data_IF_944208949842
#
_entry.id   IF_944208949842
#
_cell.length_a   1.000
_cell.length_b   1.000
_cell.length_c   1.000
_cell.angle_alpha   90.00
_cell.angle_beta   90.00
_cell.angle_gamma   90.00
#
_symmetry.space_group_name_H-M   'P 1'
#
loop_
_entity.id
_entity.type
_entity.pdbx_description
1 polymer ?
#
# COMPACT_ATOMS: atom_id res chain seq x y z
N UNK A 1 4.31 -34.44 -99.70
CA UNK A 1 5.01 -33.61 -98.67
C UNK A 1 4.29 -33.69 -97.51
N UNK A 2 5.22 -34.46 -96.57
CA UNK A 2 4.23 -34.10 -95.18
C UNK A 2 4.02 -32.76 -94.22
N UNK A 3 3.27 -32.02 -94.42
CA UNK A 3 3.37 -30.99 -93.55
C UNK A 3 3.77 -31.40 -92.08
N UNK A 4 5.10 -30.29 -91.92
CA UNK A 4 5.78 -30.60 -90.10
C UNK A 4 4.79 -29.54 -89.34
N UNK A 5 4.12 -30.49 -88.31
CA UNK A 5 3.52 -29.68 -87.78
C UNK A 5 4.31 -28.68 -86.52
N UNK A 6 3.99 -27.44 -86.38
CA UNK A 6 4.92 -26.31 -85.96
C UNK A 6 5.25 -26.86 -84.00
N UNK A 7 6.21 -27.05 -83.86
CA UNK A 7 6.18 -27.55 -82.30
C UNK A 7 6.27 -25.89 -81.54
N UNK A 8 5.58 -26.31 -80.60
CA UNK A 8 4.90 -25.38 -79.06
C UNK A 8 5.81 -24.30 -78.85
N UNK A 9 6.32 -23.32 -78.98
CA UNK A 9 7.18 -22.31 -77.95
C UNK A 9 7.51 -22.81 -76.20
N UNK A 10 8.54 -23.54 -76.13
CA UNK A 10 8.88 -22.96 -74.40
C UNK A 10 8.84 -21.29 -74.10
N UNK A 11 8.74 -20.37 -74.81
CA UNK A 11 8.80 -19.22 -74.17
C UNK A 11 7.68 -19.02 -73.92
N UNK A 12 8.02 -18.50 -72.18
CA UNK A 12 6.39 -18.42 -71.71
C UNK A 12 6.03 -16.39 -72.34
N UNK A 13 5.25 -16.29 -72.72
CA UNK A 13 4.35 -14.68 -72.35
C UNK A 13 4.80 -14.00 -71.11
N UNK A 14 4.95 -12.87 -70.85
CA UNK A 14 4.99 -11.97 -69.49
C UNK A 14 3.77 -11.98 -68.66
N UNK A 15 2.39 -12.25 -69.68
CA UNK A 15 1.35 -12.50 -69.07
C UNK A 15 0.76 -13.54 -68.19
N UNK A 16 1.47 -14.37 -68.88
CA UNK A 16 1.38 -16.20 -68.64
C UNK A 16 2.83 -16.13 -66.72
N UNK A 17 3.78 -15.13 -67.11
CA UNK A 17 5.00 -15.64 -66.14
C UNK A 17 4.20 -14.58 -64.75
N UNK A 18 3.46 -13.34 -65.25
CA UNK A 18 3.12 -12.79 -63.83
C UNK A 18 1.45 -13.47 -63.28
N UNK A 19 0.81 -14.16 -64.29
CA UNK A 19 -0.22 -14.87 -63.61
C UNK A 19 -0.07 -16.19 -62.79
N UNK A 20 1.45 -16.98 -63.25
CA UNK A 20 2.08 -18.29 -61.98
C UNK A 20 1.92 -17.10 -61.16
N UNK A 21 3.18 -16.24 -60.91
CA UNK A 21 3.76 -15.29 -59.92
C UNK A 21 2.47 -15.24 -59.01
N UNK A 22 1.10 -14.57 -59.45
CA UNK A 22 0.28 -14.35 -58.60
C UNK A 22 -0.80 -15.65 -58.08
N UNK A 23 -0.80 -16.75 -58.36
CA UNK A 23 -1.26 -17.89 -58.41
C UNK A 23 -0.38 -18.59 -57.12
N UNK A 24 0.51 -18.24 -57.44
CA UNK A 24 1.88 -18.61 -56.28
C UNK A 24 1.44 -18.33 -54.99
N UNK A 25 1.84 -16.60 -55.33
CA UNK A 25 2.02 -15.71 -54.28
C UNK A 25 0.06 -16.03 -53.58
N UNK A 26 -1.13 -16.21 -54.07
CA UNK A 26 -2.24 -16.16 -53.82
C UNK A 26 -2.02 -18.01 -53.06
N UNK A 27 -1.59 -18.81 -53.14
CA UNK A 27 -1.70 -19.76 -52.97
C UNK A 27 -1.10 -19.94 -51.17
N UNK A 28 0.34 -19.24 -51.56
CA UNK A 28 0.90 -18.97 -49.83
C UNK A 28 0.43 -17.99 -49.05
N UNK A 29 -0.76 -17.26 -49.51
CA UNK A 29 -1.04 -16.25 -48.97
C UNK A 29 -2.72 -16.98 -48.11
N UNK A 30 -3.04 -17.91 -48.83
CA UNK A 30 -3.98 -19.18 -48.32
C UNK A 30 -3.83 -19.89 -46.98
N UNK A 31 -2.51 -21.23 -47.65
CA UNK A 31 -2.29 -21.58 -46.58
C UNK A 31 -1.60 -20.82 -45.07
N UNK A 32 -1.30 -19.22 -45.18
CA UNK A 32 -1.07 -18.67 -44.23
C UNK A 32 -2.32 -18.87 -43.59
N UNK A 33 -3.34 -17.98 -43.95
CA UNK A 33 -4.66 -17.94 -43.20
C UNK A 33 -4.86 -18.91 -42.76
N UNK A 34 -4.75 -20.27 -43.40
CA UNK A 34 -5.76 -21.91 -42.84
C UNK A 34 -4.65 -22.12 -41.37
N UNK A 35 -3.10 -21.45 -41.70
CA UNK A 35 -2.55 -22.09 -40.83
C UNK A 35 -2.60 -21.37 -39.37
N UNK A 36 -2.88 -19.80 -39.40
CA UNK A 36 -3.56 -19.24 -38.35
C UNK A 36 -4.99 -19.53 -37.81
N UNK A 37 -5.58 -20.40 -39.08
CA UNK A 37 -7.03 -20.71 -38.51
C UNK A 37 -6.66 -22.03 -37.59
N UNK A 38 -5.99 -23.02 -38.47
CA UNK A 38 -5.54 -24.04 -37.41
C UNK A 38 -5.26 -23.83 -35.56
N UNK A 39 -4.01 -22.68 -35.92
CA UNK A 39 -3.81 -22.04 -34.21
C UNK A 39 -4.68 -21.72 -33.68
N UNK A 40 -5.26 -20.73 -34.19
CA UNK A 40 -6.79 -20.10 -33.28
C UNK A 40 -7.70 -21.70 -33.04
N UNK A 41 -7.66 -22.59 -33.55
CA UNK A 41 -8.21 -23.99 -33.00
C UNK A 41 -7.47 -24.61 -32.19
N UNK A 42 -6.33 -24.45 -31.29
CA UNK A 42 -5.83 -24.85 -30.83
C UNK A 42 -4.81 -26.16 -31.19
N UNK A 43 -4.59 -26.30 -32.61
CA UNK A 43 -4.60 -27.42 -33.29
C UNK A 43 -2.84 -27.10 -33.80
N UNK A 44 -1.68 -27.22 -32.70
CA UNK A 44 0.05 -26.59 -33.03
C UNK A 44 -0.08 -28.04 -34.02
N UNK A 45 1.13 -27.31 -34.43
CA UNK A 45 1.94 -27.88 -35.29
C UNK A 45 2.88 -28.60 -34.78
N UNK A 46 2.78 -30.16 -34.76
CA UNK A 46 3.63 -31.06 -34.45
C UNK A 46 5.28 -31.06 -34.86
N UNK A 47 5.70 -30.55 -33.91
CA UNK A 47 7.36 -29.80 -34.32
C UNK A 47 7.76 -31.16 -34.92
N UNK A 48 8.90 -31.20 -35.40
CA UNK A 48 9.37 -32.55 -35.95
C UNK A 48 10.30 -32.81 -34.54
N UNK A 49 10.29 -34.26 -34.27
CA UNK A 49 10.48 -34.71 -33.05
C UNK A 49 12.20 -34.54 -33.70
N UNK A 50 13.46 -34.11 -32.50
CA UNK A 50 14.72 -34.38 -32.78
C UNK A 50 14.91 -35.86 -32.77
N UNK A 51 15.65 -36.55 -34.03
CA UNK A 51 15.96 -37.55 -33.97
C UNK A 51 17.25 -37.90 -32.90
N UNK A 52 17.53 -36.85 -32.35
CA UNK A 52 18.72 -37.36 -31.09
C UNK A 52 19.75 -38.09 -31.29
N UNK A 53 20.49 -38.31 -30.39
CA UNK A 53 22.19 -39.05 -30.23
C UNK A 53 21.96 -40.37 -31.13
N UNK A 54 22.03 -40.51 -32.34
CA UNK A 54 22.26 -42.28 -32.63
C UNK A 54 22.86 -43.21 -31.46
N UNK A 55 22.64 -44.13 -32.05
CA UNK A 55 23.28 -45.46 -30.81
C UNK A 55 24.60 -45.72 -30.90
N UNK A 56 25.12 -44.91 -32.57
CA UNK A 56 26.24 -45.74 -32.51
C UNK A 56 27.34 -44.48 -31.98
N UNK A 57 27.51 -43.74 -31.26
CA UNK A 57 27.69 -42.61 -30.93
C UNK A 57 28.96 -43.61 -29.93
N UNK A 58 30.18 -43.56 -29.79
CA UNK A 58 31.22 -44.27 -28.86
C UNK A 58 31.45 -43.72 -27.66
N UNK A 59 30.69 -42.54 -27.09
CA UNK A 59 30.97 -42.03 -26.46
C UNK A 59 29.23 -41.03 -25.55
N UNK A 60 28.42 -41.48 -25.79
CA UNK A 60 26.87 -41.26 -25.48
C UNK A 60 26.68 -41.25 -24.06
N UNK A 61 26.87 -41.73 -23.41
CA UNK A 61 27.18 -42.02 -21.72
C UNK A 61 27.63 -40.46 -21.42
N UNK A 62 29.06 -40.27 -21.56
CA UNK A 62 29.93 -38.99 -21.26
C UNK A 62 29.09 -37.66 -21.73
N UNK A 63 28.77 -37.87 -23.14
CA UNK A 63 27.99 -36.83 -23.58
C UNK A 63 26.59 -36.36 -23.12
N UNK A 64 25.77 -37.29 -22.36
CA UNK A 64 24.35 -37.13 -21.53
C UNK A 64 24.65 -36.49 -20.24
N UNK A 65 25.80 -36.55 -19.71
CA UNK A 65 26.04 -36.28 -18.43
C UNK A 65 26.32 -34.76 -18.57
N UNK A 66 27.76 -34.48 -19.71
CA UNK A 66 27.83 -33.33 -20.22
C UNK A 66 26.53 -32.56 -20.41
N UNK A 67 25.32 -33.11 -21.20
CA UNK A 67 24.42 -32.06 -21.47
C UNK A 67 23.56 -31.75 -20.37
N UNK A 68 23.47 -32.81 -18.82
CA UNK A 68 22.82 -32.88 -17.71
C UNK A 68 23.73 -31.64 -16.79
N UNK A 69 24.49 -31.55 -16.73
CA UNK A 69 25.40 -30.01 -16.27
C UNK A 69 25.13 -29.19 -16.54
N UNK A 70 25.63 -28.65 -18.38
CA UNK A 70 24.57 -27.68 -18.70
C UNK A 70 23.28 -27.01 -18.93
N UNK A 71 22.56 -28.05 -18.83
CA UNK A 71 20.85 -27.82 -18.50
C UNK A 71 20.98 -27.30 -16.99
N UNK A 72 22.04 -28.12 -16.22
CA UNK A 72 21.69 -27.53 -15.10
C UNK A 72 22.33 -26.18 -14.59
N UNK A 73 23.18 -25.90 -14.43
CA UNK A 73 23.93 -24.36 -14.69
C UNK A 73 22.96 -23.77 -15.67
N UNK A 74 22.52 -23.83 -17.04
CA UNK A 74 21.38 -22.83 -17.33
C UNK A 74 20.53 -22.38 -16.32
N UNK A 75 19.79 -23.62 -16.05
CA UNK A 75 18.62 -23.54 -15.01
C UNK A 75 19.14 -22.74 -14.33
N UNK A 76 20.38 -22.79 -13.35
CA UNK A 76 20.57 -22.00 -12.35
C UNK A 76 20.73 -20.47 -12.31
N UNK A 77 21.63 -20.36 -13.70
CA UNK A 77 21.85 -18.90 -14.31
C UNK A 77 20.40 -18.10 -14.31
N UNK A 78 19.94 -18.94 -15.35
CA UNK A 78 18.26 -18.12 -15.39
C UNK A 78 17.48 -17.69 -14.23
N UNK A 79 17.57 -18.68 -12.78
CA UNK A 79 16.66 -18.72 -11.74
C UNK A 79 17.15 -17.84 -10.82
N UNK A 80 18.92 -17.52 -11.51
CA UNK A 80 19.35 -15.97 -10.48
C UNK A 80 19.39 -15.01 -11.38
N UNK A 81 18.75 -14.97 -12.86
CA UNK A 81 18.58 -13.84 -13.30
C UNK A 81 17.58 -13.32 -12.94
N UNK A 82 16.47 -14.10 -13.13
CA UNK A 82 15.02 -13.92 -12.18
C UNK A 82 15.17 -13.72 -11.21
N UNK A 83 15.61 -13.66 -9.99
CA UNK A 83 15.79 -13.24 -8.50
C UNK A 83 16.49 -11.77 -9.20
N UNK A 84 17.23 -11.36 -9.48
CA UNK A 84 18.01 -10.35 -9.45
C UNK A 84 17.20 -9.20 -10.22
N UNK A 85 16.40 -9.70 -11.00
CA UNK A 85 14.88 -9.11 -11.35
C UNK A 85 14.29 -8.14 -10.49
N UNK A 86 13.94 -9.57 -10.00
CA UNK A 86 12.77 -9.12 -9.39
C UNK A 86 13.32 -8.00 -7.82
N UNK A 87 14.71 -8.17 -7.29
CA UNK A 87 15.29 -7.38 -6.72
C UNK A 87 15.47 -6.35 -6.89
N UNK A 88 16.05 -5.66 -8.59
CA UNK A 88 15.68 -4.41 -8.70
C UNK A 88 14.47 -3.59 -8.87
N UNK A 89 13.70 -4.91 -9.30
CA UNK A 89 11.97 -4.38 -9.38
C UNK A 89 11.52 -3.78 -7.78
N UNK A 90 12.24 -4.85 -6.81
CA UNK A 90 11.87 -3.97 -5.62
C UNK A 90 12.79 -2.78 -5.16
N UNK A 91 13.65 -2.80 -5.55
CA UNK A 91 14.47 -1.90 -5.09
C UNK A 91 13.83 -0.67 -5.93
N UNK A 92 13.65 -0.77 -7.32
CA UNK A 92 12.86 0.79 -7.87
C UNK A 92 11.63 1.10 -7.31
N UNK A 93 11.13 -0.08 -7.39
CA UNK A 93 10.03 0.54 -6.09
C UNK A 93 10.12 0.78 -5.06
N UNK A 94 11.08 0.48 -4.42
CA UNK A 94 11.57 1.36 -2.82
C UNK A 94 12.07 2.43 -2.91
N UNK A 95 12.65 2.42 -4.10
CA UNK A 95 12.94 3.85 -4.01
C UNK A 95 12.20 4.74 -4.66
N UNK A 96 11.03 4.15 -5.37
CA UNK A 96 10.52 5.29 -6.09
C UNK A 96 9.40 5.23 -4.99
N UNK A 97 8.65 4.29 -3.81
CA UNK A 97 8.63 5.15 -2.15
C UNK A 97 9.06 5.58 -1.56
N UNK A 98 10.61 5.54 -1.44
CA UNK A 98 11.33 6.38 -0.52
C UNK A 98 11.88 7.99 -0.90
N UNK A 99 11.93 8.29 -2.07
CA UNK A 99 11.57 9.32 -2.40
C UNK A 99 10.52 10.23 -2.41
N UNK A 100 9.37 9.20 -2.47
CA UNK A 100 8.14 10.25 -2.21
C UNK A 100 7.49 9.93 -0.73
N UNK A 101 8.17 9.43 0.25
CA UNK A 101 8.12 9.09 1.70
C UNK A 101 9.50 10.06 2.52
N UNK A 102 10.33 10.78 1.55
CA UNK A 102 11.14 11.40 2.21
C UNK A 102 10.12 12.55 2.70
N UNK A 103 10.22 12.74 4.27
CA UNK A 103 9.29 13.60 4.87
C UNK A 103 8.96 14.60 4.09
N UNK A 104 7.87 14.89 3.43
CA UNK A 104 7.19 15.82 2.84
C UNK A 104 6.44 16.17 4.42
N UNK A 105 7.05 17.42 4.90
CA UNK A 105 6.64 18.41 5.74
C UNK A 105 7.88 19.22 6.65
N UNK A 106 9.43 19.42 6.24
CA UNK A 106 10.07 20.43 6.04
C UNK A 106 9.24 21.47 5.35
N UNK A 107 8.35 22.54 6.44
CA UNK A 107 8.33 24.17 6.18
C UNK A 107 6.99 24.33 5.34
N UNK A 108 6.35 25.45 5.83
CA UNK A 108 5.32 26.29 5.79
C UNK A 108 4.06 25.64 5.24
N UNK A 109 3.74 24.36 4.76
CA UNK A 109 2.61 24.13 4.35
C UNK A 109 1.53 23.43 5.04
N UNK A 110 1.57 23.27 6.30
CA UNK A 110 0.80 22.84 6.94
C UNK A 110 0.73 24.10 8.26
N UNK A 111 1.23 25.17 8.58
CA UNK A 111 1.14 26.77 8.67
C UNK A 111 0.48 27.24 7.94
N UNK A 112 0.80 27.78 6.39
CA UNK A 112 -0.21 27.97 5.87
C UNK A 112 -1.70 27.15 5.38
N UNK A 113 -1.79 26.20 5.66
CA UNK A 113 -3.36 25.30 5.89
C UNK A 113 -3.91 25.85 7.48
N UNK A 114 -3.15 25.56 8.23
CA UNK A 114 -3.58 26.00 9.67
C UNK A 114 -3.68 27.82 9.90
N UNK A 115 -2.96 28.69 8.77
CA UNK A 115 -3.13 30.33 8.92
C UNK A 115 -4.46 30.38 8.20
N UNK A 116 -5.06 29.33 6.81
CA UNK A 116 -6.47 29.52 6.10
C UNK A 116 -7.18 29.11 6.62
N UNK A 117 -7.27 28.47 7.86
CA UNK A 117 -8.17 28.13 8.57
C UNK A 117 -9.43 28.78 9.94
N UNK A 118 -10.00 28.93 10.21
CA UNK A 118 -10.68 29.45 11.12
C UNK A 118 -10.63 28.73 12.65
N UNK A 119 -10.63 26.96 12.24
CA UNK A 119 -11.36 26.38 12.93
C UNK A 119 -10.06 24.85 13.09
N UNK A 120 -9.60 24.88 14.09
CA UNK A 120 -8.68 23.61 13.85
C UNK A 120 -9.26 22.18 14.18
N UNK A 121 -9.24 21.34 13.75
CA UNK A 121 -10.07 19.97 14.18
C UNK A 121 -9.17 18.71 14.43
N UNK A 122 -8.08 18.38 15.34
CA UNK A 122 -7.21 17.35 15.79
C UNK A 122 -7.99 16.27 15.88
N UNK A 123 -7.83 15.25 15.12
CA UNK A 123 -8.16 13.53 15.15
C UNK A 123 -7.45 12.70 16.44
N UNK A 124 -7.52 12.33 17.42
CA UNK A 124 -6.88 12.00 18.38
C UNK A 124 -7.19 10.48 17.88
N UNK A 125 -6.35 8.89 18.07
CA UNK A 125 -7.47 7.86 18.06
C UNK A 125 -7.43 7.28 19.69
N UNK A 126 -8.69 6.69 19.86
CA UNK A 126 -9.08 6.88 21.06
C UNK A 126 -8.12 5.43 21.82
N UNK A 127 -7.73 4.71 21.11
CA UNK A 127 -6.43 4.18 22.30
C UNK A 127 -5.36 4.25 23.18
N UNK A 128 -5.12 5.56 21.81
CA UNK A 128 -3.67 6.20 22.22
C UNK A 128 -3.82 7.79 22.39
N UNK A 129 -5.12 8.33 22.95
CA UNK A 129 -5.18 9.83 22.46
C UNK A 129 -3.82 10.82 23.53
N UNK A 130 -3.02 10.97 22.06
CA UNK A 130 -2.17 11.89 22.18
C UNK A 130 -2.05 13.04 21.24
N UNK A 131 -2.30 14.11 22.51
CA UNK A 131 -2.64 15.50 21.53
C UNK A 131 -1.26 16.09 21.28
N UNK A 132 -1.17 16.29 19.98
CA UNK A 132 -0.37 16.70 19.17
C UNK A 132 0.56 18.10 19.55
N UNK A 133 1.88 18.25 20.25
CA UNK A 133 1.91 19.66 20.86
C UNK A 133 2.53 20.70 19.64
N UNK A 134 2.62 20.06 18.85
CA UNK A 134 3.50 21.15 17.47
C UNK A 134 1.66 22.20 17.21
N UNK A 135 0.78 21.72 17.21
CA UNK A 135 -0.71 22.36 17.12
C UNK A 135 -0.43 23.26 18.28
N UNK A 136 -0.72 23.03 18.99
CA UNK A 136 -0.41 23.63 20.17
C UNK A 136 0.31 24.99 20.06
N UNK A 137 1.05 25.20 19.74
CA UNK A 137 1.70 26.38 19.16
C UNK A 137 0.56 27.43 18.05
N UNK A 138 -0.07 26.70 17.45
CA UNK A 138 -1.04 27.49 16.54
C UNK A 138 -2.27 27.83 17.03
N UNK A 139 -2.63 27.53 18.30
CA UNK A 139 -4.07 27.74 18.95
C UNK A 139 -4.35 28.64 19.94
N UNK A 140 -3.02 30.13 20.15
CA UNK A 140 -3.57 31.13 20.30
C UNK A 140 -5.03 32.12 19.93
N UNK A 141 -4.37 31.83 18.23
CA UNK A 141 -5.69 32.79 17.57
C UNK A 141 -6.89 32.00 17.16
N UNK A 142 -6.87 30.79 17.53
CA UNK A 142 -8.24 29.82 16.79
C UNK A 142 -8.67 29.14 17.74
N UNK A 143 -10.22 28.87 17.36
CA UNK A 143 -9.98 27.61 17.86
C UNK A 143 -10.02 26.07 17.65
N UNK A 144 -9.70 25.58 18.68
CA UNK A 144 -8.98 23.99 18.79
C UNK A 144 -10.38 23.37 19.32
N UNK A 145 -10.26 22.23 18.40
CA UNK A 145 -11.27 20.82 18.83
C UNK A 145 -10.76 19.93 18.62
N UNK A 146 -11.02 18.80 20.08
CA UNK A 146 -10.70 17.73 19.67
C UNK A 146 -11.90 16.50 19.41
N UNK A 147 -11.39 15.68 18.40
CA UNK A 147 -12.54 14.31 18.03
C UNK A 147 -11.56 13.38 18.25
N UNK A 148 -11.80 12.51 19.20
CA UNK A 148 -11.42 11.09 19.73
C UNK A 148 -12.09 9.95 18.86
N UNK A 149 -11.53 9.54 18.16
CA UNK A 149 -11.85 8.78 16.86
C UNK A 149 -11.24 7.42 17.18
N UNK A 150 -12.31 6.32 16.54
CA UNK A 150 -12.37 5.03 16.96
C UNK A 150 -12.45 4.67 18.24
N UNK A 151 -13.46 5.22 18.93
CA UNK A 151 -14.30 4.85 20.03
C UNK A 151 -15.02 3.83 20.23
N UNK A 152 -15.18 3.15 19.40
CA UNK A 152 -15.68 1.72 19.54
C UNK A 152 -14.47 0.63 19.81
N UNK A 153 -13.41 0.98 19.75
CA UNK A 153 -12.10 0.09 19.91
C UNK A 153 -11.67 0.32 21.44
N UNK A 154 -12.42 1.01 22.43
CA UNK A 154 -11.89 0.71 23.66
C UNK A 154 -12.70 1.13 24.51
N UNK A 155 -12.71 0.53 26.12
CA UNK A 155 -14.14 0.52 27.01
C UNK A 155 -14.17 2.02 27.43
N UNK A 156 -15.85 2.05 27.07
CA UNK A 156 -16.84 3.36 27.45
C UNK A 156 -15.76 4.01 28.75
N UNK A 157 -15.37 3.32 29.67
CA UNK A 157 -15.20 3.64 31.15
C UNK A 157 -13.48 4.50 30.75
N UNK A 158 -12.88 4.12 30.21
CA UNK A 158 -11.20 4.31 29.90
C UNK A 158 -11.57 5.96 28.91
N UNK A 159 -12.46 5.79 27.65
CA UNK A 159 -12.93 6.78 26.95
C UNK A 159 -13.54 7.86 27.66
N UNK A 160 -14.41 7.81 28.94
CA UNK A 160 -14.66 8.89 29.49
C UNK A 160 -13.43 9.84 30.46
N UNK A 161 -12.39 8.67 30.77
CA UNK A 161 -11.46 9.22 31.66
C UNK A 161 -10.48 10.33 30.98
N UNK A 162 -10.60 10.07 29.45
CA UNK A 162 -9.67 10.20 28.86
C UNK A 162 -10.25 12.21 27.91
N UNK A 163 -11.52 11.59 27.84
CA UNK A 163 -12.45 12.75 27.34
C UNK A 163 -12.22 13.97 28.39
N UNK A 164 -12.48 13.11 29.43
CA UNK A 164 -12.25 15.02 30.65
C UNK A 164 -10.75 15.17 30.88
N UNK A 165 -9.54 14.25 30.41
CA UNK A 165 -8.44 14.84 30.34
C UNK A 165 -8.28 15.80 29.39
N UNK A 166 -8.84 15.20 27.87
CA UNK A 166 -8.84 16.29 26.98
C UNK A 166 -9.53 17.25 26.59
N UNK A 167 -10.41 17.42 27.88
CA UNK A 167 -11.54 18.25 27.46
C UNK A 167 -10.84 19.86 28.52
N UNK A 168 -9.91 19.54 29.00
CA UNK A 168 -9.58 20.96 29.97
C UNK A 168 -8.41 21.76 28.80
N UNK A 169 -7.86 21.03 27.73
CA UNK A 169 -7.30 21.66 26.54
C UNK A 169 -8.36 22.28 25.74
N UNK A 170 -9.59 21.93 25.48
CA UNK A 170 -10.45 22.38 24.56
C UNK A 170 -11.30 21.53 24.47
N UNK A 171 -12.60 21.86 23.77
CA UNK A 171 -13.70 21.10 23.03
C UNK A 171 -13.90 19.22 22.75
N UNK A 172 -14.17 18.26 23.49
CA UNK A 172 -14.00 17.51 22.56
C UNK A 172 -15.13 16.10 22.46
N UNK A 173 -15.26 15.68 21.44
CA UNK A 173 -16.04 15.11 20.88
C UNK A 173 -15.41 13.58 20.41
N UNK A 174 -16.47 12.70 21.02
CA UNK A 174 -16.00 11.09 20.70
C UNK A 174 -16.86 10.86 19.08
N UNK A 175 -15.62 9.76 18.34
CA UNK A 175 -16.46 9.96 17.23
C UNK A 175 -16.26 8.61 16.68
N UNK A 176 -16.72 7.72 15.81
CA UNK A 176 -16.28 6.46 15.33
C UNK A 176 -16.95 6.69 13.30
N UNK A 177 -16.29 5.83 12.93
CA UNK A 177 -16.72 5.03 11.30
C UNK A 177 -16.93 4.12 11.09
N UNK A 178 -18.39 3.95 10.70
CA UNK A 178 -18.99 4.81 10.44
C UNK A 178 -19.63 5.51 12.16
N UNK A 179 -20.67 6.79 11.47
CA UNK A 179 -20.85 7.60 12.93
C UNK A 179 -21.66 6.73 13.27
N UNK A 180 -22.52 6.97 14.99
CA UNK A 180 -23.56 6.40 15.08
C UNK A 180 -24.48 8.17 15.04
N UNK A 181 -25.74 7.72 15.28
CA UNK A 181 -26.80 8.78 14.75
C UNK A 181 -26.65 9.69 16.16
N UNK A 182 -26.49 10.91 15.53
CA UNK A 182 -26.83 12.33 16.33
C UNK A 182 -25.09 12.46 16.73
N UNK A 183 -23.60 11.90 16.56
CA UNK A 183 -21.76 12.12 16.88
C UNK A 183 -21.87 13.32 15.30
N UNK A 184 -22.31 12.88 14.62
CA UNK A 184 -22.24 13.99 13.58
C UNK A 184 -23.02 15.26 13.43
N UNK A 185 -23.98 15.30 14.09
CA UNK A 185 -24.89 16.21 13.94
C UNK A 185 -24.45 17.22 15.18
N UNK A 186 -23.79 16.83 16.15
CA UNK A 186 -23.29 16.98 17.46
C UNK A 186 -22.26 18.31 17.06
N UNK A 187 -21.16 17.73 16.44
CA UNK A 187 -20.23 18.02 15.80
C UNK A 187 -20.27 19.51 14.56
N UNK A 188 -21.39 19.26 13.83
CA UNK A 188 -21.70 20.23 12.68
C UNK A 188 -22.68 21.03 13.42
N UNK A 189 -23.43 21.29 14.41
CA UNK A 189 -23.92 22.20 15.26
C UNK A 189 -22.85 22.74 16.29
N UNK A 190 -21.88 22.24 16.51
CA UNK A 190 -20.99 23.40 17.29
C UNK A 190 -20.37 23.88 16.23
N UNK A 191 -19.94 23.45 14.76
CA UNK A 191 -19.36 24.33 14.05
C UNK A 191 -20.35 25.84 13.78
N UNK A 192 -21.57 25.21 13.34
CA UNK A 192 -22.27 26.04 12.75
C UNK A 192 -22.56 27.58 14.11
N UNK A 193 -22.64 26.66 15.80
CA UNK A 193 -22.52 27.91 16.50
C UNK A 193 -21.66 28.74 16.60
N UNK A 194 -20.10 28.41 16.17
CA UNK A 194 -18.95 29.57 16.27
C UNK A 194 -18.82 29.78 14.84
N UNK A 195 -19.78 29.52 13.56
CA UNK A 195 -19.60 30.11 12.61
C UNK A 195 -18.16 30.03 11.58
N UNK A 196 -17.50 28.56 12.26
CA UNK A 196 -16.55 28.19 11.36
C UNK A 196 -16.76 28.36 9.92
N UNK A 197 -16.32 28.40 9.26
CA UNK A 197 -16.22 28.05 7.65
C UNK A 197 -14.93 27.54 7.18
N UNK A 198 -13.48 27.59 7.46
CA UNK A 198 -12.58 27.00 7.04
C UNK A 198 -11.69 26.15 8.34
N UNK A 199 -12.09 24.89 7.95
CA UNK A 199 -11.96 23.72 9.00
C UNK A 199 -10.12 23.28 8.70
N UNK A 200 -9.55 23.27 9.21
CA UNK A 200 -8.03 22.31 9.46
C UNK A 200 -7.97 20.98 10.47
N UNK A 201 -8.27 19.80 9.61
CA UNK A 201 -8.06 18.34 10.14
C UNK A 201 -6.66 18.12 9.68
N UNK A 202 -6.00 17.62 11.09
CA UNK A 202 -5.21 17.89 11.78
C UNK A 202 -5.02 16.81 12.82
N UNK A 203 -3.77 15.92 12.81
CA UNK A 203 -3.37 14.84 13.91
C UNK A 203 -2.66 14.18 13.06
N UNK A 204 -2.42 12.73 14.02
CA UNK A 204 -1.07 12.11 13.42
C UNK A 204 -1.59 10.60 12.46
N UNK A 205 -0.84 10.51 11.73
CA UNK A 205 -1.10 9.14 10.90
C UNK A 205 -1.95 8.34 11.33
N UNK A 206 -2.62 7.81 10.35
CA UNK A 206 -3.36 6.45 10.76
C UNK A 206 -4.51 7.08 11.91
N UNK A 207 -4.59 8.07 12.88
CA UNK A 207 -5.55 8.49 13.33
C UNK A 207 -7.51 8.65 12.81
N UNK A 208 -7.38 8.52 11.55
CA UNK A 208 -8.34 8.46 10.35
C UNK A 208 -9.11 10.16 9.94
N UNK A 209 -8.22 11.01 9.76
CA UNK A 209 -8.89 12.03 9.36
C UNK A 209 -9.36 11.97 8.18
N UNK A 210 -8.70 11.21 6.87
CA UNK A 210 -9.47 11.51 6.22
C UNK A 210 -10.78 10.74 5.98
N UNK A 211 -11.09 9.47 7.12
CA UNK A 211 -11.88 8.62 7.16
C UNK A 211 -13.04 9.59 8.16
N UNK A 212 -12.80 10.36 8.74
CA UNK A 212 -13.61 11.32 9.03
C UNK A 212 -14.52 12.16 8.31
N UNK A 213 -13.36 12.72 7.20
CA UNK A 213 -13.90 13.75 6.73
C UNK A 213 -15.03 13.27 5.47
N UNK A 214 -14.88 12.02 5.35
CA UNK A 214 -15.49 11.09 4.68
C UNK A 214 -16.92 10.75 5.35
N UNK A 215 -16.85 10.31 6.28
CA UNK A 215 -17.97 10.20 6.99
C UNK A 215 -18.68 11.36 7.24
N UNK A 216 -18.34 12.84 7.55
CA UNK A 216 -18.57 14.07 7.48
C UNK A 216 -19.62 14.38 5.99
N UNK A 217 -19.09 14.04 4.91
CA UNK A 217 -19.39 14.41 3.65
C UNK A 217 -20.69 13.18 3.52
N UNK A 218 -21.10 12.16 3.76
CA UNK A 218 -21.23 11.19 3.85
C UNK A 218 -21.47 10.15 2.54
N UNK A 219 -19.92 10.56 1.67
CA UNK A 219 -19.90 9.64 0.89
C UNK A 219 -18.25 9.84 0.47
N UNK A 220 -17.54 8.88 -0.25
CA UNK A 220 -16.30 8.69 -0.17
C UNK A 220 -15.58 9.90 -0.96
N UNK A 221 -15.02 10.93 -0.45
CA UNK A 221 -14.57 11.74 -1.07
C UNK A 221 -12.49 12.14 -1.44
N UNK A 222 -12.22 11.62 0.07
CA UNK A 222 -11.21 11.56 0.39
C UNK A 222 -10.93 10.30 0.28
N UNK A 223 -9.50 10.38 -0.44
CA UNK A 223 -9.04 8.44 -0.50
C UNK A 223 -8.23 7.91 1.03
N UNK A 224 -9.14 6.96 1.63
CA UNK A 224 -8.82 6.31 2.45
C UNK A 224 -7.57 5.22 2.38
N UNK A 225 -6.71 4.71 2.99
CA UNK A 225 -6.06 3.91 2.70
C UNK A 225 -5.77 3.25 4.68
N UNK A 226 -5.87 1.96 4.95
CA UNK A 226 -5.48 1.15 5.64
C UNK A 226 -3.75 1.48 6.53
N UNK A 227 -3.43 1.37 5.15
CA UNK A 227 -2.02 1.99 5.44
C UNK A 227 -1.40 3.59 5.51
N UNK A 228 -0.71 3.85 6.50
CA UNK A 228 0.03 5.06 6.91
C UNK A 228 0.29 6.00 5.28
N UNK A 229 -0.12 6.98 5.04
CA UNK A 229 0.32 8.27 4.22
C UNK A 229 -0.52 8.41 2.88
N UNK A 230 -1.76 7.69 2.96
CA UNK A 230 -2.71 7.70 2.09
C UNK A 230 -2.93 8.86 1.28
N UNK A 231 -2.74 10.02 1.98
CA UNK A 231 -3.31 11.39 1.91
C UNK A 231 -1.89 12.36 2.10
N UNK A 232 -1.38 12.75 0.42
CA UNK A 232 -0.01 13.11 0.22
C UNK A 232 0.11 14.36 -0.41
N UNK A 233 -1.48 14.94 -0.29
CA UNK A 233 -1.61 16.78 -0.72
C UNK A 233 -2.91 16.99 -0.03
N UNK A 234 -2.92 18.37 0.41
CA UNK A 234 -4.20 19.18 1.14
C UNK A 234 -5.17 19.30 0.15
N UNK A 235 -6.09 18.67 0.30
CA UNK A 235 -7.81 18.58 -0.57
C UNK A 235 -8.47 19.38 0.45
N UNK A 236 -9.05 20.79 -0.36
CA UNK A 236 -10.36 21.43 0.47
C UNK A 236 -11.48 20.47 -0.39
N UNK A 237 -12.16 19.96 0.73
CA UNK A 237 -13.65 19.06 0.77
C UNK A 237 -14.40 20.24 1.17
N UNK A 238 -15.85 20.36 0.55
CA UNK A 238 -16.91 21.30 0.68
C UNK A 238 -18.06 20.56 1.44
N UNK A 239 -17.85 20.39 2.57
CA UNK A 239 -19.45 20.04 2.97
C UNK A 239 -20.50 20.95 3.57
N UNK A 240 -21.65 20.39 2.47
CA UNK A 240 -23.07 21.10 2.34
C UNK A 240 -23.79 20.31 3.62
N UNK A 241 -24.46 21.05 4.32
CA UNK A 241 -25.58 20.36 6.06
C UNK A 241 -26.66 21.78 6.30
N UNK A 242 -28.01 21.02 6.34
CA UNK A 242 -28.69 22.38 6.94
C UNK A 242 -28.30 22.24 8.56
N UNK A 243 -28.61 23.47 9.05
CA UNK A 243 -28.64 23.71 10.34
C UNK A 243 -30.08 23.49 11.05
N UNK A 244 -29.91 23.36 12.51
CA UNK A 244 -31.19 22.82 13.06
C UNK A 244 -32.23 24.37 12.39
N UNK A 245 -31.93 25.35 12.07
CA UNK A 245 -32.65 26.23 11.79
C UNK A 245 -33.30 26.22 10.30
N UNK A 246 -32.76 25.17 9.70
CA UNK A 246 -33.55 24.97 7.96
C UNK A 246 -32.58 25.45 7.30
N UNK A 247 -31.39 26.17 7.54
CA UNK A 247 -30.87 27.20 6.46
C UNK A 247 -29.57 25.68 5.86
N UNK A 248 -29.03 26.12 4.79
CA UNK A 248 -28.06 25.65 4.41
C UNK A 248 -27.15 26.22 4.45
N UNK A 249 -26.11 25.18 5.40
CA UNK A 249 -24.58 25.87 5.17
C UNK A 249 -23.20 25.35 4.64
N UNK A 250 -22.59 25.70 4.11
CA UNK A 250 -21.09 25.30 3.76
C UNK A 250 -20.07 25.31 4.45
N UNK A 251 -19.33 24.38 4.68
CA UNK A 251 -17.81 24.27 5.62
C UNK A 251 -17.02 23.59 4.70
N UNK A 252 -15.82 24.07 4.23
CA UNK A 252 -14.65 23.98 3.60
C UNK A 252 -14.03 22.96 5.39
N UNK A 253 -13.35 21.79 4.59
CA UNK A 253 -12.70 20.95 5.61
C UNK A 253 -11.24 20.70 4.53
N UNK A 254 -10.18 20.91 5.33
CA UNK A 254 -8.98 20.85 4.37
C UNK A 254 -8.34 19.64 5.19
N UNK A 255 -8.15 18.52 4.40
CA UNK A 255 -7.52 17.14 4.81
C UNK A 255 -6.08 17.07 4.52
N UNK A 256 -5.24 17.27 5.72
CA UNK A 256 -3.69 17.50 6.06
C UNK A 256 -3.32 16.30 6.10
N UNK A 257 -2.17 16.10 5.70
CA UNK A 257 -1.63 14.59 6.02
C UNK A 257 -1.32 14.09 7.42
N UNK A 258 -0.83 13.41 7.72
CA UNK A 258 -0.30 13.13 9.22
C UNK A 258 0.92 13.90 9.73
N UNK A 259 0.95 14.57 11.09
CA UNK A 259 1.43 15.43 11.56
C UNK A 259 2.85 14.46 11.93
N UNK A 260 4.09 14.54 11.20
CA UNK A 260 4.59 13.70 11.53
C UNK A 260 6.22 14.93 12.46
N UNK A 261 5.76 14.43 14.23
CA UNK A 261 6.76 15.52 14.82
C UNK A 261 8.01 14.42 14.86
N UNK A 262 9.13 15.57 15.01
CA UNK A 262 10.14 14.83 15.02
C UNK A 262 11.09 14.40 17.09
N UNK A 263 9.92 14.45 17.44
CA UNK A 263 9.69 14.05 18.93
C UNK A 263 10.90 12.39 19.21
N UNK A 264 12.41 12.57 20.30
CA UNK A 264 12.85 11.37 20.15
C UNK A 264 11.89 10.86 21.25
N UNK A 265 11.28 9.67 20.76
CA UNK A 265 10.99 8.27 21.52
C UNK A 265 10.85 7.22 20.74
N UNK A 266 10.72 5.90 21.17
CA UNK A 266 9.99 5.08 20.64
C UNK A 266 8.75 4.47 20.17
N UNK A 267 8.02 5.59 21.71
CA UNK A 267 6.28 5.72 21.20
C UNK A 267 5.86 6.61 20.20
N UNK A 268 6.68 7.66 20.03
CA UNK A 268 6.48 8.74 18.93
C UNK A 268 6.99 8.37 17.99
N UNK A 269 8.25 7.39 17.62
CA UNK A 269 8.19 6.86 16.18
C UNK A 269 7.22 5.73 16.05
N UNK A 270 6.40 5.36 16.52
CA UNK A 270 5.30 4.24 16.50
C UNK A 270 4.24 5.10 16.14
N UNK A 271 3.90 6.19 16.77
CA UNK A 271 2.50 7.66 16.05
C UNK A 271 3.08 8.10 14.97
N UNK A 272 4.36 8.05 14.55
CA UNK A 272 4.86 9.13 13.42
C UNK A 272 5.13 8.18 12.58
N UNK A 273 5.21 6.27 12.62
CA UNK A 273 5.01 5.72 11.40
C UNK A 273 4.41 5.84 9.99
N UNK A 274 4.78 6.59 9.19
CA UNK A 274 3.67 6.12 7.90
C UNK A 274 4.89 4.97 7.07
N UNK A 275 4.23 4.66 5.91
CA UNK A 275 4.91 3.72 4.99
C UNK A 275 5.78 2.80 5.58
N UNK A 276 5.66 1.69 6.03
CA UNK A 276 6.30 0.59 7.05
C UNK A 276 7.56 0.12 5.93
N UNK A 277 6.89 -0.03 5.17
CA UNK A 277 7.61 -0.99 4.16
C UNK A 277 8.88 0.04 3.60
N UNK A 278 8.77 1.11 3.75
CA UNK A 278 10.14 2.36 3.69
C UNK A 278 10.75 2.67 4.91
N UNK A 279 10.82 2.32 6.00
CA UNK A 279 11.13 2.82 7.05
C UNK A 279 12.30 2.13 6.97
N UNK A 280 13.65 2.89 6.99
CA UNK A 280 15.08 2.60 7.42
C UNK A 280 15.43 2.10 8.60
N UNK A 281 14.29 2.54 9.95
CA UNK A 281 14.61 1.86 11.28
C UNK A 281 13.25 1.10 11.91
N UNK A 282 13.04 0.41 11.78
CA UNK A 282 11.67 -0.29 11.69
C UNK A 282 11.96 -0.98 13.40
N UNK A 283 13.07 -0.97 14.03
CA UNK A 283 13.29 -1.36 15.81
C UNK A 283 13.01 -0.35 16.18
N UNK A 284 12.80 0.91 16.09
CA UNK A 284 12.72 2.13 17.48
C UNK A 284 11.05 2.00 17.33
N UNK A 285 10.41 1.67 15.78
CA UNK A 285 8.63 2.27 16.34
C UNK A 285 8.27 0.57 16.46
N UNK A 286 8.83 -0.33 16.54
CA UNK A 286 8.98 -1.70 17.43
C UNK A 286 9.20 -2.32 18.98
N UNK A 287 10.00 -1.15 19.36
CA UNK A 287 10.34 -1.20 20.59
C UNK A 287 8.81 -0.11 21.13
N UNK A 288 8.34 0.71 20.33
CA UNK A 288 7.38 1.45 21.19
C UNK A 288 6.24 0.78 21.11
N UNK A 289 5.73 -0.27 20.46
CA UNK A 289 5.29 -1.37 20.27
C UNK A 289 4.91 -2.02 21.59
N UNK A 290 6.17 -2.57 21.76
CA UNK A 290 6.53 -3.23 22.89
C UNK A 290 5.97 -2.71 24.34
N UNK A 291 6.07 -1.34 24.49
CA UNK A 291 5.90 -0.77 25.66
C UNK A 291 4.19 -0.49 25.98
N UNK A 292 3.93 -0.02 24.88
CA UNK A 292 2.52 -0.05 24.95
C UNK A 292 1.44 -1.37 25.25
N UNK A 293 1.84 -2.66 24.31
CA UNK A 293 1.50 -3.46 24.40
C UNK A 293 1.72 -4.59 25.33
N UNK A 294 0.92 -5.19 26.12
CA UNK A 294 1.48 -6.11 27.35
C UNK A 294 1.98 -7.37 26.13
N UNK A 295 2.57 -7.96 27.12
CA UNK A 295 3.36 -9.45 26.48
C UNK A 295 2.48 -10.29 26.27
N UNK A 296 1.85 -10.67 27.47
CA UNK A 296 0.66 -11.41 27.27
C UNK A 296 -0.16 -11.59 25.72
N UNK A 297 -0.46 -10.54 25.64
CA UNK A 297 -1.87 -10.21 24.16
C UNK A 297 -0.50 -10.64 23.23
N UNK A 298 0.77 -10.18 22.69
CA UNK A 298 2.03 -10.66 21.94
C UNK A 298 1.65 -11.81 21.75
N UNK A 299 1.79 -12.75 22.71
CA UNK A 299 2.73 -14.10 23.19
C UNK A 299 1.09 -14.81 22.61
N UNK A 300 0.31 -14.69 22.87
CA UNK A 300 -1.27 -15.41 22.26
C UNK A 300 -1.64 -14.67 21.07
N UNK A 301 -1.56 -13.81 20.57
CA UNK A 301 -1.77 -13.13 19.25
C UNK A 301 -0.77 -14.13 18.11
N UNK A 302 0.75 -13.95 18.68
CA UNK A 302 1.58 -14.32 17.70
C UNK A 302 1.60 -16.09 17.72
N UNK A 303 1.14 -16.34 18.69
CA UNK A 303 1.99 -17.80 19.29
C UNK A 303 3.21 -18.64 19.50
N UNK A 304 3.56 -17.49 20.15
CA UNK A 304 5.01 -17.52 20.11
C UNK A 304 5.48 -17.67 21.64
N UNK A 305 6.88 -18.19 21.84
CA UNK A 305 7.28 -18.33 23.53
C UNK A 305 7.55 -17.27 23.82
N UNK A 306 7.92 -17.07 25.17
CA UNK A 306 8.30 -15.77 25.79
C UNK A 306 9.41 -15.32 25.23
N UNK A 307 9.89 -14.31 25.56
CA UNK A 307 11.09 -13.42 24.57
C UNK A 307 11.38 -12.17 26.18
N UNK A 308 12.90 -12.44 25.82
CA UNK A 308 13.50 -11.55 27.00
C UNK A 308 13.59 -10.07 25.93
N UNK A 309 13.87 -10.04 24.33
CA UNK A 309 14.70 -8.99 24.18
C UNK A 309 13.83 -8.35 22.72
N UNK A 310 13.59 -7.13 21.82
CA UNK A 310 12.96 -7.43 20.48
C UNK A 310 13.73 -8.34 19.89
N UNK A 311 14.94 -8.74 19.88
CA UNK A 311 15.39 -9.42 18.83
C UNK A 311 14.74 -11.12 19.27
N UNK A 312 14.82 -11.40 20.35
CA UNK A 312 14.00 -12.56 20.33
C UNK A 312 12.80 -12.88 20.05
N UNK A 313 11.89 -11.71 20.10
CA UNK A 313 10.68 -11.26 19.86
C UNK A 313 10.23 -11.69 18.01
N UNK A 314 11.34 -10.94 17.72
CA UNK A 314 11.74 -10.40 15.92
C UNK A 314 11.95 -11.87 15.48
N UNK A 315 12.68 -12.24 15.74
CA UNK A 315 12.90 -14.05 15.61
C UNK A 315 12.22 -14.95 15.62
N UNK A 316 11.40 -14.96 16.81
CA UNK A 316 9.82 -15.90 16.60
C UNK A 316 9.09 -15.36 16.02
N UNK A 317 8.88 -14.23 15.16
CA UNK A 317 7.83 -13.81 14.06
C UNK A 317 8.42 -13.93 12.93
N UNK A 318 9.54 -13.51 12.30
CA UNK A 318 10.37 -14.33 11.70
C UNK A 318 10.53 -14.89 11.44
N UNK A 319 10.76 -16.22 12.08
CA UNK A 319 10.47 -18.21 11.97
C UNK A 319 8.65 -18.46 11.54
N UNK A 320 8.16 -17.91 12.55
CA UNK A 320 6.72 -18.21 12.36
C UNK A 320 6.26 -17.61 10.95
N UNK A 321 6.58 -16.39 10.46
CA UNK A 321 5.87 -16.19 9.39
C UNK A 321 6.75 -16.51 7.60
N UNK A 322 7.61 -17.47 8.13
CA UNK A 322 8.77 -18.27 6.95
C UNK A 322 9.91 -16.70 6.65
N UNK A 323 9.81 -15.81 7.09
CA UNK A 323 10.89 -14.46 6.72
C UNK A 323 12.56 -15.01 7.15
N UNK A 324 12.90 -15.91 6.74
CA UNK A 324 14.73 -16.26 6.81
C UNK A 324 15.11 -15.73 5.74
N UNK A 325 16.53 -15.55 5.83
CA UNK A 325 16.91 -14.85 4.94
C UNK A 325 18.19 -15.87 4.17
N UNK A 326 18.94 -15.84 3.54
CA UNK A 326 20.00 -16.81 2.95
C UNK A 326 20.82 -17.24 4.07
N UNK A 327 20.49 -18.93 4.01
CA UNK A 327 21.72 -18.82 5.06
C UNK A 327 20.58 -19.73 6.21
N UNK A 328 19.36 -19.86 6.64
CA UNK A 328 18.43 -19.80 7.49
C UNK A 328 18.52 -18.89 8.78
N UNK A 329 18.89 -17.86 8.25
CA UNK A 329 19.05 -17.05 9.72
C UNK A 329 17.78 -16.07 9.37
N UNK A 330 16.84 -15.74 10.77
CA UNK A 330 15.76 -14.85 10.69
C UNK A 330 15.92 -13.37 10.05
N UNK A 331 14.92 -12.89 9.41
CA UNK A 331 15.17 -11.20 9.07
C UNK A 331 14.21 -10.94 10.02
N UNK A 332 14.52 -10.21 10.87
CA UNK A 332 14.49 -9.21 11.39
C UNK A 332 13.94 -7.81 10.82
N UNK A 333 14.49 -7.58 10.10
CA UNK A 333 13.61 -5.97 9.61
C UNK A 333 12.19 -6.55 9.06
N UNK A 334 11.85 -7.94 7.89
CA UNK A 334 10.89 -8.42 7.83
C UNK A 334 10.04 -8.66 9.00
N UNK A 335 10.80 -9.24 10.32
CA UNK A 335 9.64 -9.58 10.89
C UNK A 335 9.17 -8.17 11.53
N UNK A 336 9.91 -6.94 11.86
CA UNK A 336 9.56 -5.69 12.14
C UNK A 336 8.27 -5.19 11.58
N UNK A 337 8.40 -5.13 10.78
CA UNK A 337 7.75 -4.31 9.66
C UNK A 337 6.40 -5.09 9.50
N UNK A 338 6.46 -6.79 9.57
CA UNK A 338 5.18 -7.53 9.69
C UNK A 338 4.58 -7.21 11.55
N UNK A 339 5.14 -7.09 12.12
CA UNK A 339 4.83 -6.82 13.47
C UNK A 339 4.20 -5.38 13.66
N UNK A 340 4.77 -4.16 13.14
CA UNK A 340 4.12 -2.83 12.81
C UNK A 340 3.09 -3.20 12.31
N UNK A 341 2.72 -4.04 10.92
CA UNK A 341 1.61 -4.09 10.14
C UNK A 341 0.09 -4.41 10.74
N UNK A 342 0.45 -5.81 11.68
CA UNK A 342 -0.44 -6.21 12.13
C UNK A 342 -0.76 -5.02 13.36
N UNK A 343 -0.02 -4.19 14.24
CA UNK A 343 -0.65 -3.06 15.08
C UNK A 343 -1.24 -2.31 14.34
N UNK A 344 -0.73 -1.78 13.20
CA UNK A 344 -1.62 -0.49 12.49
C UNK A 344 -2.97 -1.38 11.78
N UNK A 345 -3.08 -2.69 11.34
CA UNK A 345 -4.79 -3.40 10.66
C UNK A 345 -5.32 -4.04 12.20
N UNK A 346 -5.00 -3.30 13.76
CA UNK A 346 -5.20 -3.63 14.76
C UNK A 346 -5.80 -5.19 14.38
N UNK A 347 -4.43 -5.94 14.64
CA UNK A 347 -4.80 -7.38 14.49
C UNK A 347 -5.00 -8.10 15.71
N UNK A 348 -4.79 -7.10 16.94
CA UNK A 348 -4.47 -7.24 18.20
C UNK A 348 -5.30 -5.82 18.81
N UNK A 349 -5.92 -6.49 20.04
CA UNK A 349 -6.57 -5.24 21.00
C UNK A 349 -5.99 -4.49 22.05
N UNK A 350 -5.34 -2.99 21.75
CA UNK A 350 -5.28 -2.38 22.76
C UNK A 350 -5.43 -1.26 22.62
N UNK A 351 -5.66 -0.50 24.00
CA UNK A 351 -5.35 0.77 24.39
C UNK A 351 -4.97 1.44 25.59
N UNK A 352 -4.12 2.85 25.85
CA UNK A 352 -3.69 3.19 26.72
C UNK A 352 -4.31 3.49 28.14
N UNK A 353 -4.84 2.87 29.30
CA UNK A 353 -5.21 3.28 30.27
C UNK A 353 -4.73 4.88 31.12
N UNK A 354 -5.66 5.52 31.42
CA UNK A 354 -5.07 6.79 31.90
C UNK A 354 -4.57 6.51 33.63
N UNK A 355 -4.83 5.52 34.07
CA UNK A 355 -4.31 5.36 35.34
C UNK A 355 -3.44 4.06 34.88
N UNK A 356 -2.18 4.17 35.56
CA UNK A 356 -1.26 2.41 35.52
C UNK A 356 -1.94 1.10 35.65
#
# INVERSE_FOLDING_TARGET
MHRLSRKKSKRMTLRKKHKVVKEVADAKKRMRKEARRMARQGIKRVDKKDPGIPNLCPQKKELLQELQMIKKIETEHKNEVRLRLKEKQKDEEFAFLTEKTQPVYKDNSLEALISQADCIIEILDARDPYICPFITNFVEEKTRIFVVNKSDLVPEENLAQWKKVISKNGPCFEFQCPPKDGMKDEIMRFLADKESQAIAVTGYPNTGKSSFINAMKGYKAANVGKLPGSTKKIEEIKVVFNDDKGNVREIKFFDSPGIEIAEKGPVNALRATCYIEALQDPYTPVQGLLEKVSKEKLLIHYAIPEYKDIKEFLTHIAKKMGKVAKGGLPDFDAGAKIALHDFFLMKFPFYTPLTP
#
